data_IF_462836324837
#
_entry.id   IF_462836324837
#
_cell.length_a   1.000
_cell.length_b   1.000
_cell.length_c   1.000
_cell.angle_alpha   90.00
_cell.angle_beta   90.00
_cell.angle_gamma   90.00
#
_symmetry.space_group_name_H-M   'P 1'
#
loop_
_entity.id
_entity.type
_entity.pdbx_description
1 polymer ?
#
# COMPACT_ATOMS: atom_id res chain seq x y z
N UNK A 1 -3.17 17.09 -0.33
CA UNK A 1 -3.00 15.95 0.00
C UNK A 1 -4.05 14.90 0.38
N UNK A 2 -4.34 14.14 -0.72
CA UNK A 2 -5.61 13.02 -0.66
C UNK A 2 -5.80 12.21 0.19
N UNK A 3 -5.04 12.13 1.08
CA UNK A 3 -5.68 11.26 2.83
C UNK A 3 -5.50 12.46 3.90
N UNK A 4 -5.36 13.19 3.49
CA UNK A 4 -5.09 14.75 5.11
C UNK A 4 -6.49 14.40 5.86
N UNK A 5 -7.17 13.71 5.53
CA UNK A 5 -8.63 13.98 7.10
C UNK A 5 -8.44 12.47 7.44
N UNK A 6 -7.77 11.48 7.42
CA UNK A 6 -7.56 10.00 7.52
C UNK A 6 -7.24 10.02 9.08
N UNK A 7 -7.88 8.80 10.16
CA UNK A 7 -7.11 8.83 11.35
C UNK A 7 -5.78 8.94 11.60
N UNK A 8 -5.34 9.83 12.51
CA UNK A 8 -3.86 9.62 12.80
C UNK A 8 -2.73 8.68 12.99
N UNK A 9 -3.81 6.94 13.82
CA UNK A 9 -3.70 5.79 13.69
C UNK A 9 -3.15 4.80 12.30
N UNK A 10 -3.41 5.68 11.16
CA UNK A 10 -2.94 5.25 9.85
C UNK A 10 -2.27 5.98 8.86
N UNK A 11 -1.78 7.26 9.60
CA UNK A 11 -0.72 8.20 9.24
C UNK A 11 0.80 7.51 9.50
N UNK A 12 1.30 6.35 10.57
CA UNK A 12 2.81 6.25 10.83
C UNK A 12 3.41 6.72 9.81
N UNK A 13 4.57 6.93 10.07
CA UNK A 13 5.61 6.66 9.21
C UNK A 13 6.40 5.62 8.72
N UNK A 14 7.49 5.48 7.77
CA UNK A 14 7.51 4.23 7.42
C UNK A 14 9.14 4.44 7.96
N UNK A 15 9.97 3.16 8.15
CA UNK A 15 10.81 3.28 8.62
C UNK A 15 11.79 2.80 7.09
N UNK A 16 12.85 3.20 7.74
CA UNK A 16 14.14 3.31 6.03
C UNK A 16 13.98 1.67 5.78
N UNK A 17 13.59 0.74 6.56
CA UNK A 17 13.94 -0.66 6.21
C UNK A 17 12.71 -1.34 5.31
N UNK A 18 11.30 -0.47 6.06
CA UNK A 18 10.26 -0.44 5.14
C UNK A 18 10.58 -0.09 3.89
N UNK A 19 10.98 1.16 3.67
CA UNK A 19 11.02 2.16 2.22
C UNK A 19 11.91 1.34 1.34
N UNK A 20 13.07 0.84 1.57
CA UNK A 20 14.31 0.08 1.42
C UNK A 20 13.20 -1.34 0.18
N UNK A 21 12.58 -2.16 1.06
CA UNK A 21 11.78 -3.06 0.82
C UNK A 21 10.91 -3.00 -0.18
N UNK A 22 9.82 -2.04 0.12
CA UNK A 22 9.00 -1.10 -0.51
C UNK A 22 9.61 -0.88 -2.40
N UNK A 23 10.57 -0.49 -2.47
CA UNK A 23 11.56 0.12 -3.61
C UNK A 23 12.10 -1.01 -4.11
N UNK A 24 12.09 -2.06 -3.53
CA UNK A 24 12.27 -3.52 -4.09
C UNK A 24 11.48 -4.26 -4.65
N UNK A 25 10.08 -4.10 -3.96
CA UNK A 25 9.19 -4.60 -4.07
C UNK A 25 8.61 -4.07 -5.81
N UNK A 26 8.79 -2.65 -5.81
CA UNK A 26 8.59 -1.81 -7.01
C UNK A 26 9.25 -1.74 -8.20
N UNK A 27 10.34 -2.24 -7.88
CA UNK A 27 11.30 -2.30 -8.88
C UNK A 27 11.57 -3.12 -9.71
N UNK A 28 10.64 -4.39 -9.41
CA UNK A 28 10.60 -5.65 -10.11
C UNK A 28 9.18 -5.67 -11.18
N UNK A 29 8.49 -4.66 -11.23
CA UNK A 29 7.44 -5.49 -12.58
C UNK A 29 6.32 -4.45 -12.61
N UNK A 30 5.14 -5.06 -12.78
CA UNK A 30 4.27 -4.20 -12.99
C UNK A 30 3.52 -3.86 -11.83
N UNK A 31 3.30 -2.88 -11.03
CA UNK A 31 2.27 -2.93 -9.67
C UNK A 31 1.43 -2.10 -9.81
N UNK A 32 0.76 -1.88 -10.87
CA UNK A 32 0.01 -0.65 -11.17
C UNK A 32 -1.36 -1.28 -10.54
N UNK A 33 -1.77 -3.03 -10.71
CA UNK A 33 -2.98 -3.40 -10.20
C UNK A 33 -2.85 -3.32 -8.80
N UNK A 34 -1.93 -3.94 -8.12
CA UNK A 34 -2.26 -3.45 -6.85
C UNK A 34 -1.92 -2.03 -6.35
N UNK A 35 -1.51 -0.89 -6.78
CA UNK A 35 -1.33 0.62 -6.21
C UNK A 35 -2.90 0.90 -6.58
N UNK A 36 -3.62 0.38 -7.76
CA UNK A 36 -4.99 0.34 -7.47
C UNK A 36 -5.68 0.15 -6.57
N UNK A 37 -5.73 -1.29 -6.23
CA UNK A 37 -6.61 -1.83 -5.52
C UNK A 37 -6.25 -1.04 -4.36
N UNK A 38 -4.67 -0.86 -3.91
CA UNK A 38 -4.83 -0.07 -2.50
C UNK A 38 -5.05 1.00 -2.87
N UNK A 39 -5.38 2.15 -3.15
CA UNK A 39 -5.96 3.21 -3.70
C UNK A 39 -7.18 3.48 -3.39
N UNK A 40 -8.26 2.26 -4.06
CA UNK A 40 -9.55 2.10 -3.90
C UNK A 40 -9.84 1.70 -2.37
N UNK A 41 -9.13 0.70 -1.85
CA UNK A 41 -9.29 0.11 -0.48
C UNK A 41 -9.10 1.36 0.38
N UNK A 42 -8.47 2.62 0.43
CA UNK A 42 -8.10 3.64 0.99
C UNK A 42 -9.37 4.38 1.33
N UNK A 43 -9.78 4.77 0.20
CA UNK A 43 -10.63 5.82 -0.37
C UNK A 43 -11.79 4.61 0.12
N UNK A 44 -12.32 3.34 -0.47
CA UNK A 44 -13.58 3.27 0.14
C UNK A 44 -13.86 2.81 1.76
N UNK A 45 -12.67 2.14 1.93
CA UNK A 45 -12.76 1.70 3.85
C UNK A 45 -12.07 2.88 4.53
N UNK A 46 -10.97 3.16 4.54
CA UNK A 46 -10.17 4.33 5.43
C UNK A 46 -10.87 6.01 5.21
N UNK A 47 -11.34 6.05 4.41
CA UNK A 47 -12.14 6.79 4.23
C UNK A 47 -13.33 7.45 4.81
N UNK A 48 -14.02 6.32 5.30
CA UNK A 48 -14.87 6.14 6.35
C UNK A 48 -15.30 6.32 7.70
N UNK A 49 -16.49 7.27 8.45
CA UNK A 49 -16.91 6.96 9.78
C UNK A 49 -16.30 5.49 10.26
N UNK A 50 -15.66 6.05 11.25
CA UNK A 50 -15.31 4.78 12.21
C UNK A 50 -14.45 3.06 11.35
N UNK A 51 -13.50 3.97 10.64
CA UNK A 51 -12.44 2.85 9.91
C UNK A 51 -11.92 1.90 10.77
N UNK A 52 -11.24 2.77 12.14
CA UNK A 52 -10.22 2.11 12.85
C UNK A 52 -11.46 0.89 13.92
N UNK A 53 -12.66 0.73 13.94
CA UNK A 53 -13.76 -0.33 14.02
C UNK A 53 -13.21 -1.37 13.07
N UNK A 54 -13.65 -1.31 11.72
CA UNK A 54 -13.69 -2.29 11.33
C UNK A 54 -12.15 -2.86 10.54
N UNK A 55 -10.98 -2.14 10.87
CA UNK A 55 -9.44 -2.03 10.75
C UNK A 55 -8.65 -1.72 11.44
N UNK A 56 -8.00 -2.64 12.11
CA UNK A 56 -7.22 -2.13 13.06
C UNK A 56 -5.60 -1.98 12.53
N UNK A 57 -5.25 -0.77 13.11
CA UNK A 57 -4.01 -0.10 12.82
C UNK A 57 -2.54 -1.02 12.84
N UNK A 58 -2.54 -2.11 13.86
CA UNK A 58 -1.80 -2.95 14.34
C UNK A 58 -2.21 -4.40 13.24
N UNK A 59 -2.97 -4.57 12.06
CA UNK A 59 -2.86 -5.64 10.82
C UNK A 59 -2.56 -5.65 9.89
N UNK A 60 -1.28 -6.75 9.11
CA UNK A 60 -0.77 -6.53 8.30
C UNK A 60 -1.71 -5.94 7.39
N UNK A 61 -0.57 -4.79 6.23
CA UNK A 61 -1.41 -4.34 5.46
C UNK A 61 -1.42 -5.52 4.40
N UNK A 62 -0.27 -6.53 4.34
CA UNK A 62 -0.85 -7.58 2.75
C UNK A 62 -2.21 -8.51 3.48
N UNK A 63 -2.32 -9.17 4.19
CA UNK A 63 -3.01 -9.97 4.51
C UNK A 63 -4.63 -8.61 4.70
N UNK A 64 -4.99 -7.56 5.25
CA UNK A 64 -5.92 -7.00 5.10
C UNK A 64 -5.99 -7.02 3.24
N UNK A 65 -5.08 -6.51 2.57
CA UNK A 65 -5.19 -6.03 1.12
C UNK A 65 -5.13 -6.96 0.32
N UNK A 66 -5.21 -8.16 0.66
CA UNK A 66 -5.26 -9.59 -0.01
C UNK A 66 -6.72 -9.97 0.13
N UNK A 67 -6.91 -9.80 1.92
CA UNK A 67 -8.50 -10.28 2.13
C UNK A 67 -9.55 -9.57 1.42
N UNK A 68 -9.18 -8.24 1.40
CA UNK A 68 -10.35 -7.26 0.48
C UNK A 68 -10.23 -7.78 -0.95
N UNK A 69 -9.20 -7.67 -1.91
CA UNK A 69 -9.37 -8.27 -2.58
C UNK A 69 -10.40 -9.74 -3.42
N UNK A 70 -9.91 -10.51 -2.61
CA UNK A 70 -10.55 -11.83 -2.31
C UNK A 70 -12.23 -11.24 -2.52
N UNK A 71 -12.13 -10.35 -1.31
CA UNK A 71 -13.55 -10.02 -0.96
C UNK A 71 -14.42 -9.87 -2.26
N UNK A 72 -13.70 -9.01 -3.33
CA UNK A 72 -14.44 -8.81 -4.28
C UNK A 72 -14.22 -9.09 -5.75
N UNK A 73 -13.45 -10.70 -5.38
CA UNK A 73 -13.53 -11.32 -6.67
C UNK A 73 -12.13 -11.15 -7.77
N UNK A 74 -11.39 -10.70 -6.53
CA UNK A 74 -10.22 -9.91 -7.97
C UNK A 74 -8.94 -10.64 -7.71
N UNK A 75 -8.30 -11.55 -8.57
CA UNK A 75 -7.35 -12.00 -8.37
C UNK A 75 -6.43 -11.69 -7.61
N UNK A 76 -5.77 -11.50 -6.07
CA UNK A 76 -4.21 -11.27 -6.18
C UNK A 76 -2.97 -11.92 -6.83
N UNK A 77 -2.37 -10.59 -7.76
CA UNK A 77 -1.26 -11.02 -8.69
C UNK A 77 0.14 -11.56 -7.56
N UNK A 78 0.51 -12.92 -7.53
CA UNK A 78 1.38 -13.57 -7.39
C UNK A 78 2.62 -12.85 -6.49
N UNK A 79 2.88 -11.80 -7.34
CA UNK A 79 4.33 -10.71 -6.91
C UNK A 79 3.76 -10.30 -5.30
N UNK A 80 2.84 -9.89 -5.40
CA UNK A 80 2.18 -9.44 -4.23
C UNK A 80 2.43 -10.46 -3.16
N UNK A 81 2.03 -11.39 -3.25
CA UNK A 81 2.14 -12.69 -2.15
C UNK A 81 3.68 -13.38 -1.81
N UNK A 82 3.95 -13.22 -2.98
CA UNK A 82 5.46 -13.52 -2.93
C UNK A 82 6.75 -12.70 -2.56
N UNK A 83 6.87 -11.46 -2.82
CA UNK A 83 7.29 -10.37 -3.05
C UNK A 83 7.02 -9.07 -1.63
N UNK A 84 5.74 -8.58 -1.46
CA UNK A 84 5.10 -7.44 -0.76
C UNK A 84 5.79 -7.63 0.58
N UNK A 85 6.33 -6.51 1.39
CA UNK A 85 6.80 -6.57 2.63
C UNK A 85 6.18 -7.21 3.86
N UNK A 86 6.42 -7.96 4.65
CA UNK A 86 5.52 -8.85 5.20
C UNK A 86 5.11 -7.93 6.76
N UNK A 87 6.11 -6.77 6.98
CA UNK A 87 6.38 -6.16 8.38
C UNK A 87 5.38 -4.68 8.02
N UNK A 88 4.98 -4.65 7.18
CA UNK A 88 4.55 -3.66 6.74
C UNK A 88 2.70 -3.41 7.76
N UNK A 89 2.31 -2.68 8.72
CA UNK A 89 1.24 -2.34 9.62
C UNK A 89 0.51 -1.38 9.20
N UNK A 90 -1.29 -1.95 8.94
CA UNK A 90 -2.03 -1.08 8.63
C UNK A 90 -1.85 0.46 8.80
N UNK A 91 -1.42 0.41 10.42
CA UNK A 91 -0.98 1.78 10.81
C UNK A 91 -0.08 2.85 10.04
N UNK A 92 0.67 1.99 8.74
CA UNK A 92 1.77 3.14 8.04
C UNK A 92 0.89 2.61 6.74
N UNK A 93 -0.34 2.21 6.16
CA UNK A 93 -1.10 2.45 5.22
C UNK A 93 -1.09 3.37 4.07
N UNK A 94 -1.52 4.43 4.53
CA UNK A 94 -1.34 5.30 4.10
C UNK A 94 0.40 6.07 3.13
N UNK A 95 1.21 5.70 4.13
CA UNK A 95 2.05 6.02 3.70
C UNK A 95 3.09 5.16 2.79
N UNK A 96 2.62 3.97 3.11
CA UNK A 96 3.06 2.82 2.34
C UNK A 96 2.65 3.12 0.64
N UNK A 97 1.22 3.24 0.64
CA UNK A 97 0.86 3.82 -0.64
C UNK A 97 1.31 5.10 -1.37
N UNK A 98 1.47 6.26 -0.95
CA UNK A 98 2.57 7.14 -1.36
C UNK A 98 3.96 6.93 -1.86
N UNK A 99 4.74 6.04 -0.71
CA UNK A 99 6.22 5.58 -0.96
C UNK A 99 6.26 5.05 -2.34
N UNK A 100 5.16 3.88 -2.24
CA UNK A 100 5.23 3.03 -3.59
C UNK A 100 4.72 3.88 -5.26
N UNK A 101 3.68 4.80 -4.89
CA UNK A 101 3.85 5.32 -5.77
C UNK A 101 5.04 6.74 -6.06
N UNK A 102 5.61 7.21 -5.77
CA UNK A 102 6.76 8.06 -5.50
C UNK A 102 7.74 7.03 -6.65
N UNK A 103 7.89 5.81 -5.53
CA UNK A 103 9.52 5.25 -5.87
C UNK A 103 9.15 5.01 -7.55
N UNK A 104 7.48 4.84 -7.70
CA UNK A 104 7.19 4.09 -9.23
C UNK A 104 7.28 5.24 -10.75
N UNK A 105 7.20 6.37 -9.50
CA UNK A 105 7.42 7.64 -10.66
C UNK A 105 8.89 7.95 -11.00
N UNK A 106 9.91 7.65 -9.84
CA UNK A 106 11.16 7.80 -9.96
C UNK A 106 11.72 6.92 -10.80
N UNK A 107 11.25 5.46 -10.92
CA UNK A 107 11.88 4.80 -11.62
C UNK A 107 11.63 5.18 -13.02
N UNK A 108 10.37 5.43 -13.18
CA UNK A 108 9.34 5.40 -14.51
C UNK A 108 11.13 6.63 -15.12
N UNK A 109 10.99 7.72 -14.63
CA UNK A 109 12.05 8.94 -14.89
C UNK A 109 13.54 8.21 -14.95
N UNK A 110 14.08 7.51 -14.04
CA UNK A 110 15.00 7.31 -14.21
C UNK A 110 15.57 6.19 -15.51
N UNK A 111 14.99 5.59 -16.24
CA UNK A 111 14.19 4.72 -17.24
C UNK A 111 14.32 5.71 -18.36
N UNK A 112 14.31 6.33 -18.50
CA UNK A 112 13.65 7.90 -19.79
C UNK A 112 15.39 8.46 -20.29
N UNK A 113 16.35 8.63 -19.15
CA UNK A 113 17.32 9.24 -18.83
C UNK A 113 18.41 8.04 -19.12
N UNK A 114 18.37 7.09 -19.30
CA UNK A 114 19.46 5.62 -19.49
C UNK A 114 19.68 5.60 -21.09
#
# INVERSE_FOLDING_TARGET
EPFSGYPSEYLMPLTEENKTELKGFVSRGNVDRWLLEMHEFLLLNLGRPRAIGDFKPAWSVKETVCAYMDRKEVEVPAYVEERFPANLMMSQIVETWKYAVSAKQDLMTEGWTG
#
